data_IF_930866305413
#
_entry.id   IF_930866305413
#
_cell.length_a   1.000
_cell.length_b   1.000
_cell.length_c   1.000
_cell.angle_alpha   90.00
_cell.angle_beta   90.00
_cell.angle_gamma   90.00
#
_symmetry.space_group_name_H-M   'P 1'
#
loop_
_entity.id
_entity.type
_entity.pdbx_description
1 polymer ?
#
# COMPACT_ATOMS: atom_id res chain seq x y z
N UNK A 1 -1.31 -13.89 -8.69
CA UNK A 1 0.29 -12.77 -8.64
C UNK A 1 1.69 -13.21 -8.51
N UNK A 2 2.57 -12.76 -9.73
CA UNK A 2 4.15 -12.93 -8.99
C UNK A 2 4.84 -12.08 -8.70
N UNK A 3 5.13 -12.48 -7.52
CA UNK A 3 6.38 -11.39 -6.75
C UNK A 3 7.68 -11.21 -6.62
N UNK A 4 8.43 -9.99 -6.97
CA UNK A 4 9.40 -10.03 -7.50
C UNK A 4 10.13 -9.21 -6.73
N UNK A 5 11.11 -9.21 -6.33
CA UNK A 5 12.33 -8.80 -5.31
C UNK A 5 12.90 -7.87 -5.81
N UNK A 6 12.97 -6.46 -6.08
CA UNK A 6 13.97 -5.12 -6.87
C UNK A 6 13.66 -5.63 -8.55
N UNK A 7 13.91 -4.58 -8.93
CA UNK A 7 14.23 -4.32 -10.41
C UNK A 7 15.09 -5.41 -11.33
N UNK A 8 16.04 -5.59 -10.73
CA UNK A 8 17.18 -6.17 -11.52
C UNK A 8 16.85 -7.47 -11.39
N UNK A 9 15.79 -8.32 -10.52
CA UNK A 9 15.12 -9.56 -10.81
C UNK A 9 14.20 -9.69 -11.68
N UNK A 10 14.10 -8.57 -12.38
CA UNK A 10 12.87 -8.36 -13.29
C UNK A 10 13.44 -9.61 -15.25
N UNK A 11 12.70 -9.89 -15.52
CA UNK A 11 13.10 -11.01 -16.39
C UNK A 11 12.54 -11.03 -17.40
N UNK A 12 12.62 -11.95 -18.93
CA UNK A 12 11.77 -11.38 -19.95
C UNK A 12 10.65 -12.13 -20.05
N UNK A 13 11.03 -13.89 -18.88
CA UNK A 13 9.23 -14.32 -18.80
C UNK A 13 8.37 -13.80 -18.63
N UNK A 14 8.53 -12.33 -17.53
CA UNK A 14 7.30 -12.14 -16.87
C UNK A 14 6.43 -11.01 -18.46
N UNK A 15 7.14 -10.94 -19.72
CA UNK A 15 5.94 -10.84 -20.48
C UNK A 15 6.75 -9.01 -21.05
N UNK A 16 5.39 -7.99 -21.55
CA UNK A 16 5.62 -6.84 -21.74
C UNK A 16 5.36 -6.05 -20.86
N UNK A 17 5.44 -5.47 -19.59
CA UNK A 17 5.13 -4.74 -18.82
C UNK A 17 4.17 -3.47 -19.15
N UNK A 18 3.35 -3.12 -18.43
CA UNK A 18 2.55 -1.59 -17.96
C UNK A 18 2.91 -1.43 -16.59
N UNK A 19 2.95 -0.37 -16.24
CA UNK A 19 3.79 -0.64 -14.97
C UNK A 19 3.01 1.18 -13.95
N UNK A 20 2.68 0.70 -12.83
CA UNK A 20 2.56 1.82 -11.89
C UNK A 20 3.69 1.80 -10.93
N UNK A 21 4.05 2.65 -10.24
CA UNK A 21 4.91 3.03 -9.22
C UNK A 21 4.26 3.59 -7.79
N UNK A 22 4.09 3.10 -7.07
CA UNK A 22 3.68 3.82 -5.59
C UNK A 22 3.77 3.29 -4.45
N UNK A 23 3.86 4.15 -3.17
CA UNK A 23 3.90 2.84 -2.17
C UNK A 23 2.80 1.87 -1.80
N UNK A 24 1.25 2.21 -2.14
CA UNK A 24 0.31 1.88 -2.47
C UNK A 24 0.12 1.02 -1.03
N UNK A 25 0.05 2.67 0.09
CA UNK A 25 -0.15 1.98 1.64
C UNK A 25 -1.78 1.96 1.30
N UNK A 26 -2.03 1.06 2.04
CA UNK A 26 -3.88 0.72 2.80
C UNK A 26 -4.52 0.40 1.47
N UNK A 27 -4.32 0.40 0.06
CA UNK A 27 -4.65 0.19 -1.04
C UNK A 27 -6.24 0.80 -0.74
N UNK A 28 -6.11 1.76 -0.77
CA UNK A 28 -7.53 3.12 -0.55
C UNK A 28 -7.99 3.10 -2.04
N UNK A 29 -9.20 3.86 -1.99
CA UNK A 29 -10.31 3.69 -3.14
C UNK A 29 -9.45 4.47 -4.14
N UNK A 30 -8.75 5.23 -4.43
CA UNK A 30 -7.60 6.02 -4.99
C UNK A 30 -6.54 4.59 -5.86
N UNK A 31 -6.48 4.08 -4.92
CA UNK A 31 -5.08 3.23 -5.29
C UNK A 31 -5.86 2.18 -6.25
N UNK A 32 -7.35 1.85 -5.83
CA UNK A 32 -7.85 0.35 -6.91
C UNK A 32 -8.47 1.49 -7.82
N UNK A 33 -8.86 2.82 -7.85
CA UNK A 33 -8.98 3.20 -9.01
C UNK A 33 -7.87 3.32 -10.57
N UNK A 34 -7.16 3.98 -9.79
CA UNK A 34 -5.71 4.03 -9.98
C UNK A 34 -5.26 2.31 -10.99
N UNK A 35 -5.37 1.39 -10.15
CA UNK A 35 -5.40 -0.29 -10.92
C UNK A 35 -6.08 -0.78 -11.77
N UNK A 36 -7.34 -0.23 -11.59
CA UNK A 36 -8.18 -0.25 -12.88
C UNK A 36 -7.76 0.03 -14.12
N UNK A 37 -7.43 1.15 -13.97
CA UNK A 37 -6.78 1.66 -15.56
C UNK A 37 -5.44 1.44 -15.88
N UNK A 38 -4.73 0.69 -14.70
CA UNK A 38 -3.44 -0.11 -14.97
C UNK A 38 -4.05 -1.41 -15.91
N UNK A 39 -4.75 -2.48 -15.59
CA UNK A 39 -5.50 -3.35 -15.75
C UNK A 39 -6.05 -3.17 -17.53
N UNK A 40 -6.67 -2.01 -17.80
CA UNK A 40 -7.27 -1.73 -18.79
C UNK A 40 -6.14 -0.95 -19.55
N UNK A 41 -5.65 -0.63 -19.36
CA UNK A 41 -3.63 0.35 -20.36
C UNK A 41 -3.21 -0.93 -20.70
N UNK A 42 -2.67 -2.03 -19.47
CA UNK A 42 -1.89 -2.84 -20.02
C UNK A 42 -2.61 -4.25 -21.09
N UNK A 43 -3.97 -4.56 -20.78
CA UNK A 43 -4.95 -4.87 -21.94
C UNK A 43 -4.96 -4.69 -23.35
N UNK A 44 -5.31 -2.92 -23.84
CA UNK A 44 -5.39 -2.46 -24.80
C UNK A 44 -4.03 -2.44 -25.28
N UNK A 45 -2.85 -2.82 -24.79
CA UNK A 45 -1.51 -2.91 -25.43
C UNK A 45 -0.53 -4.37 -25.06
N UNK A 46 -1.69 -5.22 -24.95
CA UNK A 46 -1.37 -6.66 -24.82
C UNK A 46 0.08 -6.93 -23.96
N UNK A 47 -0.11 -5.77 -22.52
CA UNK A 47 0.61 -6.00 -21.67
C UNK A 47 0.14 -6.77 -20.50
N UNK A 48 1.12 -6.73 -19.59
CA UNK A 48 0.91 -7.05 -18.03
C UNK A 48 0.86 -6.25 -16.78
N UNK A 49 -0.46 -6.28 -16.89
CA UNK A 49 0.11 -5.15 -15.42
C UNK A 49 0.65 -5.43 -14.61
N UNK A 50 1.40 -4.21 -14.34
CA UNK A 50 2.56 -4.72 -13.23
C UNK A 50 2.59 -3.49 -12.31
N UNK A 51 2.95 -3.64 -10.71
CA UNK A 51 3.09 -2.64 -9.96
C UNK A 51 4.55 -2.74 -9.61
N UNK A 52 4.79 -1.56 -9.02
CA UNK A 52 6.60 -1.84 -8.78
C UNK A 52 5.71 -0.94 -6.72
N UNK A 53 6.06 -1.47 -5.89
CA UNK A 53 6.11 -0.90 -4.29
C UNK A 53 7.49 -1.21 -3.41
N UNK A 54 7.60 -0.49 -2.35
CA UNK A 54 8.34 -0.47 -1.73
C UNK A 54 8.38 -1.52 -0.25
N UNK A 55 9.59 -2.47 -0.13
CA UNK A 55 9.62 -3.35 1.24
C UNK A 55 9.52 -2.14 2.51
N UNK A 56 9.85 -0.70 2.56
CA UNK A 56 10.18 0.38 3.13
C UNK A 56 9.37 1.52 2.72
N UNK A 57 8.62 2.24 3.65
CA UNK A 57 7.89 3.44 3.60
C UNK A 57 9.17 4.33 2.54
N UNK A 58 8.58 5.20 1.95
CA UNK A 58 9.80 6.09 1.21
C UNK A 58 10.37 7.12 2.17
N UNK A 59 9.38 7.54 3.37
CA UNK A 59 9.61 9.03 4.43
C UNK A 59 10.96 8.12 5.38
N UNK A 60 10.75 6.93 5.62
CA UNK A 60 11.81 6.26 6.40
C UNK A 60 13.46 6.87 6.34
N UNK A 61 13.35 6.51 5.07
CA UNK A 61 14.66 7.04 4.30
C UNK A 61 15.28 8.35 4.23
N UNK A 62 13.94 9.11 3.80
CA UNK A 62 14.01 10.55 3.54
C UNK A 62 13.75 11.49 4.93
N UNK A 63 13.30 11.34 5.57
CA UNK A 63 13.15 12.12 6.86
C UNK A 63 13.73 11.21 8.14
N UNK A 64 13.88 10.63 8.20
CA UNK A 64 14.58 9.14 9.42
C UNK A 64 13.15 9.02 10.01
N UNK A 65 11.56 9.30 9.67
CA UNK A 65 10.56 8.76 10.19
C UNK A 65 9.51 8.02 9.01
N UNK A 66 9.05 6.85 9.23
CA UNK A 66 7.67 6.26 8.69
C UNK A 66 6.40 6.89 9.26
N UNK A 67 5.86 7.11 8.52
CA UNK A 67 4.33 7.29 9.01
C UNK A 67 3.67 5.97 9.68
N UNK A 68 2.77 6.13 10.31
CA UNK A 68 2.15 4.19 10.41
C UNK A 68 1.10 4.12 9.56
N UNK A 69 1.31 2.88 9.72
CA UNK A 69 0.95 1.63 7.76
C UNK A 69 -0.56 1.63 8.08
N UNK A 70 -1.12 2.02 6.80
CA UNK A 70 -2.81 1.64 7.04
C UNK A 70 -2.86 0.04 5.94
N UNK A 71 -2.26 -0.77 5.66
CA UNK A 71 -2.05 -2.29 6.12
C UNK A 71 -0.66 -2.93 5.75
N UNK A 72 -0.19 -3.76 6.73
CA UNK A 72 1.16 -4.46 6.39
C UNK A 72 1.42 -4.78 5.27
N UNK A 73 2.78 -5.21 5.00
CA UNK A 73 3.40 -5.56 3.70
C UNK A 73 2.75 -6.89 2.95
N UNK A 74 2.17 -7.76 3.75
CA UNK A 74 1.44 -9.34 3.27
C UNK A 74 0.21 -8.56 3.01
N UNK A 75 -0.98 -8.10 3.84
CA UNK A 75 -1.90 -7.48 3.43
C UNK A 75 -2.31 -6.71 2.05
N UNK A 76 -1.22 -5.87 1.80
CA UNK A 76 -0.65 -4.98 0.49
C UNK A 76 -0.54 -5.81 -0.60
N UNK A 77 -0.02 -7.07 -0.48
CA UNK A 77 0.09 -8.30 -1.65
C UNK A 77 -0.85 -8.80 -1.80
N UNK A 78 -1.96 -9.21 -0.93
CA UNK A 78 -2.77 -9.97 -1.19
C UNK A 78 -4.20 -9.39 -1.92
N UNK A 79 -3.96 -7.65 -1.60
CA UNK A 79 -4.53 -7.03 -2.07
C UNK A 79 -4.09 -6.46 -3.24
N UNK A 80 -3.08 -6.31 -4.13
CA UNK A 80 -2.70 -6.05 -5.22
C UNK A 80 -3.30 -7.25 -5.73
N UNK A 81 -3.04 -8.67 -5.75
CA UNK A 81 -3.48 -9.58 -6.27
C UNK A 81 -4.58 -9.77 -6.79
N UNK A 82 -5.70 -9.67 -5.46
CA UNK A 82 -7.21 -9.25 -5.48
C UNK A 82 -7.78 -7.82 -6.52
N UNK A 83 -6.76 -6.97 -6.67
CA UNK A 83 -7.10 -5.95 -7.63
C UNK A 83 -6.66 -6.37 -9.31
N UNK A 84 -6.36 -7.49 -9.06
CA UNK A 84 -5.76 -8.08 -10.24
C UNK A 84 -4.58 -7.48 -10.92
N UNK A 85 -3.59 -7.29 -10.25
CA UNK A 85 -2.08 -6.94 -10.57
C UNK A 85 -1.26 -8.46 -11.09
N UNK A 86 -0.60 -8.62 -11.98
CA UNK A 86 -0.06 -10.01 -12.84
C UNK A 86 1.48 -9.97 -11.78
N UNK A 87 2.07 -8.89 -11.85
CA UNK A 87 3.71 -8.73 -11.28
C UNK A 87 3.62 -7.59 -10.33
N UNK A 88 4.16 -8.01 -9.15
CA UNK A 88 4.28 -6.77 -8.25
C UNK A 88 5.89 -7.22 -7.78
N UNK A 89 6.32 -5.56 -8.15
CA UNK A 89 8.36 -5.87 -7.84
C UNK A 89 8.05 -5.06 -6.79
N UNK A 90 8.50 -5.46 -5.00
CA UNK A 90 8.83 -5.13 -4.05
C UNK A 90 10.19 -4.65 -3.79
N UNK A 91 10.46 -3.34 -4.12
CA UNK A 91 11.89 -3.08 -3.96
C UNK A 91 12.39 -2.33 -3.28
N UNK A 92 13.53 -2.29 -2.41
CA UNK A 92 14.19 -1.85 -1.55
C UNK A 92 14.37 -0.43 -1.98
N UNK A 93 13.95 0.84 -0.53
CA UNK A 93 13.91 1.41 -0.61
C UNK A 93 14.95 2.27 0.05
N UNK A 94 16.25 2.73 -0.66
CA UNK A 94 16.98 2.81 0.27
C UNK A 94 17.80 3.95 0.48
N UNK A 95 19.14 4.42 0.54
CA UNK A 95 19.74 5.78 0.19
C UNK A 95 20.25 5.58 -1.67
N UNK A 96 20.54 4.64 -2.03
CA UNK A 96 21.23 4.39 -3.16
C UNK A 96 19.77 4.51 -3.85
N UNK A 97 18.85 4.00 -3.84
CA UNK A 97 17.76 3.95 -4.82
C UNK A 97 17.09 5.69 -4.70
N UNK A 98 16.83 5.97 -3.47
CA UNK A 98 16.89 7.63 -3.23
C UNK A 98 17.42 8.51 -4.22
N UNK A 99 18.49 8.06 -4.46
CA UNK A 99 19.44 9.31 -4.84
C UNK A 99 19.61 9.19 -6.26
N UNK A 100 18.91 7.71 -6.96
CA UNK A 100 19.01 7.59 -8.27
C UNK A 100 18.48 8.22 -9.02
N UNK A 101 18.26 8.59 -9.81
CA UNK A 101 18.20 9.52 -11.17
C UNK A 101 16.89 8.79 -11.51
N UNK A 102 15.79 9.55 -12.19
CA UNK A 102 14.28 8.45 -12.78
C UNK A 102 14.83 7.50 -14.02
N UNK A 103 15.23 7.93 -15.19
CA UNK A 103 16.21 7.74 -16.42
C UNK A 103 16.40 6.73 -15.92
N UNK A 104 17.75 6.81 -15.19
CA UNK A 104 18.64 5.62 -14.79
C UNK A 104 17.41 4.07 -14.20
N UNK A 105 16.68 4.64 -13.47
CA UNK A 105 15.70 3.88 -13.04
C UNK A 105 15.12 2.95 -13.89
N UNK A 106 14.24 3.98 -14.80
CA UNK A 106 13.43 3.64 -16.35
C UNK A 106 14.41 2.52 -16.54
N UNK A 107 16.00 3.19 -17.22
CA UNK A 107 16.48 2.11 -18.05
C UNK A 107 16.60 0.90 -17.57
N UNK A 108 16.95 0.84 -15.81
CA UNK A 108 17.28 -0.42 -15.64
C UNK A 108 16.01 -1.15 -15.73
N UNK A 109 14.77 -0.97 -15.52
CA UNK A 109 13.50 -1.88 -16.42
C UNK A 109 13.99 -2.46 -17.63
N UNK A 110 13.84 -0.80 -18.03
CA UNK A 110 13.74 -1.46 -19.71
C UNK A 110 14.90 -2.41 -20.26
N UNK A 111 15.81 -2.43 -19.33
CA UNK A 111 16.85 -3.43 -20.13
C UNK A 111 17.12 -4.72 -19.43
N UNK A 112 15.37 -5.29 -18.58
CA UNK A 112 15.33 -6.37 -18.01
C UNK A 112 14.12 -6.62 -18.48
N UNK A 113 13.22 -6.00 -19.13
CA UNK A 113 12.20 -6.82 -19.77
C UNK A 113 11.74 -5.76 -20.84
N UNK A 114 10.81 -6.46 -21.84
CA UNK A 114 9.64 -5.16 -22.65
C UNK A 114 8.79 -4.68 -21.98
N UNK A 115 9.20 -3.29 -21.68
CA UNK A 115 8.83 -2.19 -20.98
C UNK A 115 6.95 -1.28 -21.90
N UNK A 116 6.09 -1.78 -21.76
CA UNK A 116 5.06 -1.07 -22.47
C UNK A 116 4.75 0.23 -22.69
N UNK A 117 4.87 0.58 -21.22
CA UNK A 117 4.99 1.86 -20.62
C UNK A 117 4.52 1.74 -18.86
N UNK A 118 4.36 3.31 -18.60
CA UNK A 118 4.14 3.66 -17.20
C UNK A 118 2.72 4.26 -17.34
N UNK A 119 1.38 4.11 -16.32
CA UNK A 119 0.40 4.80 -15.72
C UNK A 119 0.71 5.57 -14.67
N UNK A 120 0.20 6.92 -14.80
CA UNK A 120 1.00 7.84 -13.98
C UNK A 120 -0.38 8.65 -13.47
N UNK A 121 -0.60 9.83 -12.55
CA UNK A 121 -1.58 10.48 -12.62
C UNK A 121 -0.36 11.86 -12.45
N UNK A 122 -1.49 13.00 -12.90
CA UNK A 122 -0.53 14.38 -12.86
C UNK A 122 0.58 14.68 -11.94
N UNK A 123 -0.03 14.44 -10.54
CA UNK A 123 0.92 14.68 -9.26
C UNK A 123 2.25 13.74 -9.11
N UNK A 124 2.07 12.42 -10.00
CA UNK A 124 2.80 11.21 -9.59
C UNK A 124 4.64 11.69 -10.38
N UNK A 125 5.33 11.82 -9.18
CA UNK A 125 6.67 11.62 -9.84
C UNK A 125 7.26 10.38 -8.42
N UNK A 126 8.71 10.17 -9.32
CA UNK A 126 9.58 9.40 -9.00
C UNK A 126 10.84 9.75 -8.62
N UNK A 127 12.16 9.17 -8.45
CA UNK A 127 13.64 9.33 -8.84
C UNK A 127 14.05 10.19 -7.92
N UNK A 128 15.40 10.61 -8.00
CA UNK A 128 16.39 11.34 -7.53
C UNK A 128 15.20 12.91 -7.44
N UNK A 129 15.15 14.15 -6.65
CA UNK A 129 14.66 15.16 -6.54
C UNK A 129 13.23 14.80 -7.20
N UNK A 130 12.45 13.96 -7.49
CA UNK A 130 11.05 13.65 -7.85
C UNK A 130 11.13 13.97 -9.69
N UNK A 131 12.66 13.77 -10.25
CA UNK A 131 12.84 14.13 -11.77
C UNK A 131 11.76 13.53 -12.31
N UNK A 132 11.51 12.45 -12.27
CA UNK A 132 10.40 11.42 -13.19
C UNK A 132 8.90 11.60 -12.72
N UNK A 133 8.37 13.17 -13.28
CA UNK A 133 6.95 13.33 -13.83
C UNK A 133 6.51 12.78 -15.18
N UNK A 134 5.35 12.62 -14.96
CA UNK A 134 4.68 12.50 -16.35
C UNK A 134 5.24 12.72 -17.40
N UNK A 135 5.87 14.36 -17.94
CA UNK A 135 6.57 14.76 -18.86
C UNK A 135 7.82 14.29 -19.74
N UNK A 136 8.31 14.39 -18.10
CA UNK A 136 9.88 13.71 -18.18
C UNK A 136 9.99 12.04 -18.63
N UNK A 137 8.87 11.89 -18.24
CA UNK A 137 8.59 9.94 -18.34
C UNK A 137 8.31 9.78 -19.58
N UNK A 138 7.45 10.35 -20.45
CA UNK A 138 7.05 10.51 -21.00
C UNK A 138 7.99 10.70 -22.36
N UNK A 139 8.67 11.91 -22.06
CA UNK A 139 9.92 11.81 -22.96
C UNK A 139 11.08 11.38 -23.13
N UNK A 140 11.15 10.59 -22.17
CA UNK A 140 12.05 9.30 -21.66
C UNK A 140 11.65 7.89 -23.01
N UNK A 141 10.02 7.95 -22.98
CA UNK A 141 9.20 7.30 -23.48
C UNK A 141 9.78 6.59 -24.77
N UNK A 142 10.00 8.28 -25.78
CA UNK A 142 9.91 8.22 -27.12
C UNK A 142 11.42 8.03 -27.74
N UNK A 143 12.18 8.00 -26.67
CA UNK A 143 13.55 6.99 -26.88
C UNK A 143 13.65 6.15 -26.66
N UNK A 144 13.25 5.36 -25.60
CA UNK A 144 13.35 4.26 -25.09
C UNK A 144 12.06 3.07 -26.06
N UNK A 145 10.96 3.46 -26.41
CA UNK A 145 10.06 2.88 -27.34
C UNK A 145 8.69 2.39 -26.11
N UNK A 146 8.86 2.87 -25.67
CA UNK A 146 7.72 2.70 -24.26
C UNK A 146 6.52 4.15 -24.17
N UNK A 147 5.53 3.56 -23.59
CA UNK A 147 4.65 4.92 -23.73
C UNK A 147 3.61 5.30 -21.81
N UNK A 148 3.70 6.52 -22.02
CA UNK A 148 3.10 6.75 -20.74
C UNK A 148 1.65 7.28 -20.40
N UNK A 149 0.40 6.85 -19.85
CA UNK A 149 -0.51 7.17 -19.91
C UNK A 149 -1.20 7.62 -18.41
N UNK A 150 -1.48 9.34 -18.76
CA UNK A 150 -1.83 9.84 -17.57
C UNK A 150 -3.20 9.87 -17.31
N UNK A 151 -3.48 9.26 -16.11
CA UNK A 151 -4.91 9.40 -15.59
C UNK A 151 -5.52 10.51 -14.04
N UNK A 152 -6.50 10.93 -14.38
CA UNK A 152 -6.96 11.76 -13.15
C UNK A 152 -7.08 11.40 -12.27
N UNK A 153 -6.29 11.93 -11.18
CA UNK A 153 -6.15 11.67 -9.71
C UNK A 153 -8.30 11.45 -9.02
N UNK A 154 -8.53 10.35 -8.76
CA UNK A 154 -9.47 10.00 -8.03
C UNK A 154 -10.35 10.69 -6.49
N UNK A 155 -11.22 11.35 -7.11
CA UNK A 155 -11.94 12.20 -6.17
C UNK A 155 -12.87 11.28 -5.94
N UNK A 156 -13.61 11.58 -4.60
CA UNK A 156 -14.47 11.46 -3.59
C UNK A 156 -15.02 12.46 -3.06
N UNK A 157 -16.53 12.60 -2.90
CA UNK A 157 -17.03 14.23 -3.11
C UNK A 157 -15.89 15.19 -3.65
N UNK A 158 -15.37 15.35 -4.16
CA UNK A 158 -14.71 16.44 -5.11
C UNK A 158 -13.51 16.39 -4.37
N UNK A 159 -13.14 15.56 -3.07
CA UNK A 159 -12.14 16.00 -2.91
C UNK A 159 -10.82 14.39 -2.78
N UNK A 160 -9.39 14.84 -3.41
CA UNK A 160 -8.53 13.71 -3.22
C UNK A 160 -8.19 12.78 -2.09
N UNK A 161 -8.68 11.24 -2.48
CA UNK A 161 -8.69 10.32 -1.19
C UNK A 161 -6.89 9.77 -1.57
N UNK A 162 -6.15 10.17 -0.41
CA UNK A 162 -4.80 10.02 0.22
C UNK A 162 -4.47 9.24 1.87
N UNK A 163 -3.39 8.58 1.54
CA UNK A 163 -3.23 7.51 3.03
C UNK A 163 -2.89 8.52 4.02
N UNK A 164 -2.45 10.06 3.43
CA UNK A 164 -2.57 11.10 4.78
C UNK A 164 -3.87 10.94 5.69
N UNK A 165 -4.97 11.31 4.60
CA UNK A 165 -6.07 11.59 5.06
C UNK A 165 -6.82 10.71 5.61
N UNK A 166 -6.58 8.98 5.41
CA UNK A 166 -6.99 8.53 6.03
C UNK A 166 -6.09 7.74 7.45
N UNK A 167 -5.16 8.46 7.25
CA UNK A 167 -4.37 8.43 8.91
C UNK A 167 -5.06 9.66 9.93
N UNK A 168 -5.19 10.35 8.97
CA UNK A 168 -6.04 11.72 9.91
C UNK A 168 -7.50 11.39 10.26
N UNK A 169 -8.10 10.82 9.52
CA UNK A 169 -9.31 10.31 10.06
C UNK A 169 -9.12 9.03 11.09
N UNK A 170 -8.46 8.34 11.40
CA UNK A 170 -7.74 7.32 11.65
C UNK A 170 -7.75 7.97 13.41
N UNK A 171 -6.74 8.61 13.31
CA UNK A 171 -6.22 8.92 14.68
C UNK A 171 -6.83 9.74 15.27
N UNK A 172 -7.96 10.96 14.44
CA UNK A 172 -9.24 11.55 15.31
C UNK A 172 -10.09 10.55 15.57
N UNK A 173 -10.39 9.49 15.45
CA UNK A 173 -11.23 8.44 15.41
C UNK A 173 -12.33 8.36 14.75
N UNK A 174 -12.49 9.03 13.79
CA UNK A 174 -13.77 9.12 12.64
C UNK A 174 -13.07 7.95 11.67
N UNK A 175 -13.32 6.56 11.93
CA UNK A 175 -13.57 5.31 11.41
C UNK A 175 -14.57 5.04 10.29
N UNK A 176 -15.19 6.13 10.30
CA UNK A 176 -16.73 6.28 8.81
C UNK A 176 -16.01 6.08 8.15
N UNK A 177 -15.15 8.07 8.33
CA UNK A 177 -14.82 8.59 7.11
C UNK A 177 -13.14 7.56 6.63
N UNK A 178 -12.80 7.39 7.98
CA UNK A 178 -11.29 6.47 7.15
C UNK A 178 -12.15 4.95 6.22
N UNK A 179 -13.35 4.46 6.69
CA UNK A 179 -13.51 3.65 6.30
C UNK A 179 -14.04 3.36 4.85
N UNK A 180 -14.66 4.52 4.61
CA UNK A 180 -15.63 5.74 3.58
C UNK A 180 -14.24 6.00 2.09
N UNK A 181 -13.21 6.20 2.92
CA UNK A 181 -11.83 6.36 1.98
C UNK A 181 -11.16 5.14 1.33
N UNK A 182 -11.32 4.48 2.44
CA UNK A 182 -10.15 2.95 2.37
C UNK A 182 -11.38 2.23 1.50
N UNK A 183 -12.84 2.70 1.41
CA UNK A 183 -13.93 1.27 0.53
C UNK A 183 -13.74 0.38 1.41
N UNK A 184 -13.31 0.37 2.81
CA UNK A 184 -13.70 -1.02 3.52
C UNK A 184 -13.23 -0.76 5.08
N UNK A 185 -13.28 -1.86 6.17
CA UNK A 185 -13.32 -1.39 7.24
C UNK A 185 -11.87 -0.99 7.26
N UNK A 186 -11.35 -0.44 8.23
CA UNK A 186 -10.18 0.01 8.98
C UNK A 186 -9.85 -1.81 9.57
N UNK A 187 -8.62 -1.90 9.03
CA UNK A 187 -8.15 -3.59 9.89
C UNK A 187 -6.97 -3.19 9.94
N UNK A 188 -6.35 -4.26 11.65
CA UNK A 188 -5.18 -4.64 11.36
C UNK A 188 -4.74 -5.72 11.35
N UNK A 189 -3.49 -6.47 11.43
CA UNK A 189 -3.08 -7.80 11.33
C UNK A 189 -2.29 -7.94 12.06
N UNK A 190 -2.20 -8.86 13.04
CA UNK A 190 -1.13 -9.30 14.02
C UNK A 190 -1.23 -10.70 14.98
N UNK A 191 -0.33 -10.79 16.02
CA UNK A 191 -0.65 -12.24 17.01
C UNK A 191 -1.35 -11.89 18.50
N UNK A 192 -1.98 -12.39 18.60
CA UNK A 192 -2.04 -12.15 19.94
C UNK A 192 -1.45 -13.18 20.72
N UNK A 193 -1.14 -12.57 22.14
CA UNK A 193 -0.61 -13.20 23.09
C UNK A 193 -0.49 -13.07 24.48
N UNK A 194 -0.73 -13.90 25.51
CA UNK A 194 -1.38 -13.87 26.94
C UNK A 194 -0.89 -12.68 27.76
N UNK A 195 -1.98 -11.68 27.99
CA UNK A 195 -1.80 -10.87 28.80
C UNK A 195 -1.15 -11.15 30.03
N UNK A 196 -1.34 -10.05 31.03
CA UNK A 196 -0.68 -9.96 32.46
C UNK A 196 -2.19 -10.44 33.11
N UNK A 197 -3.61 -10.01 32.48
CA UNK A 197 -4.25 -10.57 33.29
C UNK A 197 -5.07 -11.78 32.60
N UNK A 198 -6.27 -12.91 33.77
CA UNK A 198 -6.53 -13.71 32.65
C UNK A 198 -8.14 -13.14 31.81
N UNK A 199 -8.06 -13.71 31.22
CA UNK A 199 -9.14 -12.95 29.88
C UNK A 199 -8.35 -11.84 29.34
N UNK A 200 -7.56 -11.42 29.47
CA UNK A 200 -7.06 -10.13 28.50
C UNK A 200 -6.04 -10.39 27.71
N UNK A 201 -5.96 -10.78 26.56
CA UNK A 201 -4.99 -10.76 25.49
C UNK A 201 -3.82 -9.35 24.86
N UNK A 202 -2.79 -9.77 24.41
CA UNK A 202 -2.21 -8.62 23.33
C UNK A 202 -2.58 -8.91 22.03
N UNK A 203 -2.62 -7.94 21.62
CA UNK A 203 -2.51 -7.73 20.22
C UNK A 203 -1.31 -7.19 19.59
N UNK A 204 -0.43 -7.96 19.61
CA UNK A 204 0.82 -7.28 18.55
C UNK A 204 0.92 -7.54 17.59
N UNK A 205 1.11 -6.08 17.02
CA UNK A 205 1.73 -5.43 15.74
C UNK A 205 2.93 -5.56 15.15
N UNK A 206 3.47 -6.35 13.51
CA UNK A 206 4.66 -6.38 13.06
C UNK A 206 5.66 -5.55 13.12
N UNK A 207 4.36 -4.10 12.81
CA UNK A 207 5.30 -2.93 12.61
C UNK A 207 4.15 -1.98 12.87
N UNK A 208 4.89 -0.39 13.20
CA UNK A 208 3.52 0.47 13.65
C UNK A 208 2.62 0.61 12.54
N UNK A 209 1.71 0.74 13.14
CA UNK A 209 0.40 0.75 12.04
C UNK A 209 -0.50 1.90 12.48
N UNK A 210 -1.40 2.89 11.59
CA UNK A 210 -2.64 3.39 12.22
C UNK A 210 -3.47 2.93 12.99
N UNK A 211 -3.40 4.09 14.42
CA UNK A 211 -4.27 3.46 15.55
C UNK A 211 -5.13 4.63 15.63
N UNK A 212 -6.63 4.32 15.65
CA UNK A 212 -7.47 5.45 16.31
C UNK A 212 -6.95 5.71 18.11
N UNK A 213 -7.75 6.87 18.65
CA UNK A 213 -7.36 7.19 20.28
C UNK A 213 -7.69 6.22 21.06
N UNK A 214 -6.93 6.32 22.19
CA UNK A 214 -7.68 5.78 23.70
C UNK A 214 -8.71 5.31 23.68
N UNK A 215 -9.23 3.97 23.68
CA UNK A 215 -10.76 3.81 24.08
C UNK A 215 -11.05 2.56 23.79
N UNK A 216 -11.90 2.14 23.61
CA UNK A 216 -12.33 0.40 23.25
C UNK A 216 -13.39 0.55 22.22
N UNK A 217 -13.13 0.01 21.67
CA UNK A 217 -13.68 -0.51 20.28
C UNK A 217 -14.41 -1.69 19.46
N UNK A 218 -15.38 -1.81 19.20
CA UNK A 218 -16.16 -3.03 18.75
C UNK A 218 -15.48 -3.16 17.36
N UNK A 219 -15.26 -4.74 17.39
CA UNK A 219 -14.47 -5.04 16.18
C UNK A 219 -14.93 -6.52 15.57
N UNK A 220 -14.51 -7.50 14.76
CA UNK A 220 -14.57 -8.56 14.55
C UNK A 220 -13.43 -8.91 14.20
N UNK A 221 -12.82 -10.50 14.90
CA UNK A 221 -11.81 -11.00 14.90
C UNK A 221 -11.74 -12.10 13.94
N UNK A 222 -10.70 -12.75 13.27
CA UNK A 222 -10.75 -13.27 12.44
C UNK A 222 -9.57 -14.22 12.36
N UNK A 223 -9.48 -15.42 13.29
CA UNK A 223 -10.86 -16.18 13.20
C UNK A 223 -11.16 -15.54 15.35
N UNK A 224 -12.29 -16.05 15.25
CA UNK A 224 -13.00 -15.72 16.34
C UNK A 224 -14.54 -14.37 16.46
N UNK A 225 -15.14 -14.27 15.59
CA UNK A 225 -16.13 -13.04 15.27
C UNK A 225 -15.87 -11.91 16.29
N UNK A 226 -17.17 -11.75 16.58
CA UNK A 226 -17.56 -9.82 17.47
C UNK A 226 -16.65 -10.33 18.81
N UNK A 227 -15.74 -8.87 18.98
CA UNK A 227 -15.23 -8.67 19.91
C UNK A 227 -15.09 -7.70 20.32
N UNK A 228 -14.26 -7.20 21.49
CA UNK A 228 -13.75 -5.64 21.68
C UNK A 228 -12.20 -5.64 21.83
N UNK A 229 -11.60 -4.63 21.18
CA UNK A 229 -9.97 -3.78 21.34
C UNK A 229 -10.25 -2.54 22.09
N UNK A 230 -9.53 -2.84 23.05
CA UNK A 230 -9.07 -1.82 23.83
C UNK A 230 -7.48 -1.30 23.28
N UNK A 231 -7.86 0.09 22.98
CA UNK A 231 -6.02 0.93 22.87
C UNK A 231 -6.07 1.90 24.23
N UNK A 232 -5.32 1.49 24.62
CA UNK A 232 -3.92 2.26 25.81
C UNK A 232 -3.88 3.75 24.97
N UNK A 233 -3.51 4.18 26.72
CA UNK A 233 -3.19 5.68 26.07
C UNK A 233 -1.08 5.40 25.46
N UNK A 234 -0.58 4.52 25.69
CA UNK A 234 0.60 4.13 25.02
C UNK A 234 0.55 3.29 23.92
N UNK A 235 -0.97 3.24 22.94
CA UNK A 235 -1.14 2.71 21.50
C UNK A 235 -0.79 1.30 21.69
N UNK A 236 -0.76 0.69 22.81
CA UNK A 236 -1.04 -0.97 23.33
C UNK A 236 -2.51 -1.44 23.12
N UNK A 237 -2.21 -2.55 22.30
CA UNK A 237 -3.82 -3.05 22.11
C UNK A 237 -4.25 -4.16 22.76
N UNK A 238 -5.46 -4.20 23.28
CA UNK A 238 -5.82 -5.23 24.30
C UNK A 238 -7.03 -6.35 23.94
N UNK A 239 -6.82 -7.47 23.71
CA UNK A 239 -8.58 -7.55 23.27
C UNK A 239 -9.28 -8.96 24.80
N UNK A 240 -10.49 -8.04 24.99
CA UNK A 240 -11.03 -8.88 26.17
C UNK A 240 -11.43 -10.38 25.84
N UNK A 241 -11.89 -11.22 26.86
CA UNK A 241 -12.32 -12.56 26.82
C UNK A 241 -11.42 -13.44 26.76
N UNK A 242 -11.60 -14.93 26.60
CA UNK A 242 -10.62 -16.27 27.01
C UNK A 242 -10.39 -16.61 25.76
N UNK A 243 -9.16 -16.22 25.18
CA UNK A 243 -8.53 -16.08 24.07
C UNK A 243 -7.35 -16.46 24.24
N UNK A 244 -7.52 -17.64 23.60
CA UNK A 244 -5.66 -18.47 23.26
C UNK A 244 -4.81 -17.19 22.38
N UNK A 245 -3.61 -17.81 22.64
CA UNK A 245 -2.66 -17.35 21.72
C UNK A 245 -2.66 -17.57 20.49
N UNK A 246 -3.20 -16.48 19.32
CA UNK A 246 -3.04 -17.31 18.12
C UNK A 246 -2.43 -16.13 16.98
N UNK A 247 -1.52 -16.67 16.17
CA UNK A 247 -0.57 -15.84 15.33
C UNK A 247 -1.89 -15.53 14.33
N UNK A 248 -1.51 -14.15 13.30
CA UNK A 248 -2.08 -14.29 12.17
C UNK A 248 -3.59 -13.86 11.85
N UNK A 249 -4.24 -12.83 13.56
CA UNK A 249 -5.13 -12.75 13.56
C UNK A 249 -5.36 -11.31 13.07
N UNK A 250 -6.38 -11.62 12.18
CA UNK A 250 -6.88 -10.27 11.61
C UNK A 250 -8.11 -9.60 12.16
N UNK A 251 -7.78 -8.19 12.54
CA UNK A 251 -9.02 -7.49 13.44
C UNK A 251 -9.67 -6.40 12.29
N UNK A 252 -10.81 -6.40 12.53
CA UNK A 252 -11.83 -5.14 11.46
C UNK A 252 -12.40 -4.61 12.73
N UNK A 253 -12.34 -3.03 12.96
CA UNK A 253 -13.01 -2.43 13.17
C UNK A 253 -14.64 -2.39 12.92
N UNK A 254 -15.47 -1.80 13.61
CA UNK A 254 -16.97 -1.65 13.32
C UNK A 254 -17.15 -0.15 13.04
N UNK A 255 -17.59 0.45 12.05
CA UNK A 255 -17.72 1.79 11.65
C UNK A 255 -19.36 2.18 12.28
N UNK A 256 -19.44 2.76 13.50
CA UNK A 256 -20.65 3.47 13.97
C UNK A 256 -21.14 2.89 14.57
N UNK A 257 -20.69 2.84 15.47
CA UNK A 257 -20.97 2.19 17.38
C UNK A 257 -20.98 3.55 18.33
#
# INVERSE_FOLDING_TARGET
MKVVHGVDALDPSLGRLFVVIGVFDGLHRGHLYLLEHLRDAAAARQAVPAVITFDHHPDEVITGTAPPLLCDPDERLERLDSAGVAVTVVQTFDVPLRLTPFDTFVRRIAGRVDLAGFLMTPESAFGHDRGGTPDTVAALGLELGYETVVVPSFLLDGEPVSSGAIRHAIASGDLATAERLLGRPVSLHGNLVGGPEPRRAELRLPMPMALPPAGSYPVTAEPGGPATLDVDDAGRLWMEGDRSPTNGIRIRFQAGA
#
